data_IF_670688235908
#
_entry.id   IF_670688235908
#
_cell.length_a   1.000
_cell.length_b   1.000
_cell.length_c   1.000
_cell.angle_alpha   90.00
_cell.angle_beta   90.00
_cell.angle_gamma   90.00
#
_symmetry.space_group_name_H-M   'P 1'
#
loop_
_entity.id
_entity.type
_entity.pdbx_description
1 polymer ?
#
# COMPACT_ATOMS: atom_id res chain seq x y z
N UNK A 1 0.88 -6.94 15.98
CA UNK A 1 2.23 -6.55 15.49
C UNK A 1 2.75 -6.02 16.55
N UNK A 2 4.23 -6.42 16.88
CA UNK A 2 5.50 -5.69 16.95
C UNK A 2 6.34 -4.76 16.23
N UNK A 3 6.70 -3.81 16.72
CA UNK A 3 7.73 -3.18 15.34
C UNK A 3 9.04 -2.31 16.57
N UNK A 4 9.78 -2.31 15.18
CA UNK A 4 11.01 -1.03 16.47
C UNK A 4 11.89 -1.94 16.98
N UNK A 5 11.84 -3.61 15.99
CA UNK A 5 12.82 -4.54 16.99
C UNK A 5 14.39 -4.67 16.26
N UNK A 6 15.16 -4.06 17.87
CA UNK A 6 17.10 -3.72 17.21
C UNK A 6 17.47 -4.78 17.38
N UNK A 7 17.00 -5.88 17.38
CA UNK A 7 18.15 -7.17 17.75
C UNK A 7 17.46 -8.42 17.67
N UNK A 8 18.67 -9.19 17.52
CA UNK A 8 17.69 -11.05 17.79
C UNK A 8 16.80 -11.19 19.14
N UNK A 9 17.62 -10.85 19.89
CA UNK A 9 16.92 -10.71 21.44
C UNK A 9 15.73 -10.37 21.57
N UNK A 10 15.48 -9.05 21.16
CA UNK A 10 14.05 -8.47 21.29
C UNK A 10 13.09 -8.74 19.97
N UNK A 11 13.59 -9.81 18.84
CA UNK A 11 12.70 -10.12 17.83
C UNK A 11 12.55 -11.84 18.36
N UNK A 12 13.49 -13.10 19.24
CA UNK A 12 13.03 -13.47 20.04
C UNK A 12 11.70 -13.26 20.76
N UNK A 13 11.67 -12.63 21.99
CA UNK A 13 11.11 -11.89 22.57
C UNK A 13 9.51 -11.34 22.08
N UNK A 14 9.41 -10.69 21.15
CA UNK A 14 8.59 -10.39 20.56
C UNK A 14 7.60 -11.66 20.25
N UNK A 15 8.53 -12.75 19.24
CA UNK A 15 7.86 -14.08 18.92
C UNK A 15 7.40 -14.81 19.68
N UNK A 16 8.31 -15.24 21.48
CA UNK A 16 7.72 -15.65 22.31
C UNK A 16 5.76 -14.74 22.41
N UNK A 17 6.21 -13.60 22.79
CA UNK A 17 5.00 -13.14 23.40
C UNK A 17 3.92 -13.09 22.48
N UNK A 18 3.56 -13.25 21.09
CA UNK A 18 3.04 -13.41 19.98
C UNK A 18 2.42 -14.22 19.91
N UNK A 19 3.13 -15.94 19.66
CA UNK A 19 2.67 -17.16 20.00
C UNK A 19 1.65 -17.11 21.26
N UNK A 20 2.47 -16.88 22.60
CA UNK A 20 1.56 -17.05 23.89
C UNK A 20 0.31 -16.54 23.80
N UNK A 21 0.24 -14.83 22.99
CA UNK A 21 -1.03 -14.20 22.54
C UNK A 21 -2.43 -15.03 21.53
N UNK A 22 -1.83 -15.89 20.60
CA UNK A 22 -2.00 -16.41 20.20
C UNK A 22 -3.05 -17.30 20.63
N UNK A 23 -2.59 -18.17 21.56
CA UNK A 23 -3.64 -19.56 22.55
C UNK A 23 -3.68 -20.61 21.40
N UNK A 24 -4.52 -21.39 21.42
CA UNK A 24 -5.03 -21.80 20.80
C UNK A 24 -5.22 -21.85 19.35
N UNK A 25 -5.40 -20.64 18.55
CA UNK A 25 -5.66 -20.17 17.42
C UNK A 25 -4.20 -21.28 16.27
N UNK A 26 -5.30 -21.26 15.23
CA UNK A 26 -4.33 -21.66 14.45
C UNK A 26 -3.16 -20.74 13.63
N UNK A 27 -2.34 -20.69 13.88
CA UNK A 27 -0.80 -19.91 14.09
C UNK A 27 -0.10 -20.39 12.65
N UNK A 28 -0.10 -20.10 11.35
CA UNK A 28 0.54 -20.40 10.01
C UNK A 28 1.99 -20.39 10.13
N UNK A 29 2.31 -18.81 11.19
CA UNK A 29 3.66 -18.48 11.54
C UNK A 29 3.66 -17.08 11.56
N UNK A 30 5.15 -16.54 11.79
CA UNK A 30 5.27 -14.92 12.07
C UNK A 30 5.98 -14.62 11.27
N UNK A 31 5.64 -13.53 10.56
CA UNK A 31 6.07 -12.57 9.36
C UNK A 31 7.31 -12.21 9.89
N UNK A 32 8.54 -11.72 9.58
CA UNK A 32 9.33 -11.26 10.41
C UNK A 32 10.22 -10.21 8.74
N UNK A 33 9.75 -8.76 9.10
CA UNK A 33 9.62 -8.03 7.78
C UNK A 33 11.18 -6.92 8.43
N UNK A 34 11.36 -6.35 7.65
CA UNK A 34 12.40 -5.04 7.76
C UNK A 34 11.23 -4.21 8.24
N UNK A 35 11.98 -2.99 9.16
CA UNK A 35 11.35 -2.26 9.71
C UNK A 35 11.37 -0.68 8.95
N UNK A 36 10.79 -0.56 7.57
CA UNK A 36 10.66 0.56 6.77
C UNK A 36 10.89 2.15 7.76
N UNK A 37 11.55 3.15 7.62
CA UNK A 37 11.29 4.34 8.22
C UNK A 37 10.87 5.12 6.79
N UNK A 38 10.71 6.77 7.87
CA UNK A 38 10.28 7.66 6.66
C UNK A 38 9.58 7.27 5.18
N UNK A 39 9.49 8.31 4.30
CA UNK A 39 8.46 8.30 3.02
C UNK A 39 7.16 8.89 3.73
N UNK A 40 6.67 8.46 2.66
CA UNK A 40 5.10 9.36 2.24
C UNK A 40 3.82 8.18 2.47
N UNK A 41 3.29 7.59 3.49
CA UNK A 41 2.32 6.52 3.36
C UNK A 41 1.24 6.99 2.11
N UNK A 42 1.10 5.88 1.02
CA UNK A 42 -0.13 5.92 -0.11
C UNK A 42 -1.23 4.81 -0.08
N UNK A 43 -1.68 4.78 -0.64
CA UNK A 43 -3.06 3.56 -0.76
C UNK A 43 -2.92 3.27 -2.14
N UNK A 44 -2.89 1.96 -2.45
CA UNK A 44 -2.92 1.49 -4.09
C UNK A 44 -3.98 0.27 -3.88
N UNK A 45 -5.27 0.17 -4.41
CA UNK A 45 -6.21 -0.40 -4.15
C UNK A 45 -6.81 -0.96 -5.72
N UNK A 46 -7.82 -2.46 -5.74
CA UNK A 46 -8.50 -2.90 -6.70
C UNK A 46 -9.95 -2.70 -5.79
N UNK A 47 -10.60 -1.94 -7.02
CA UNK A 47 -12.10 -2.01 -6.10
C UNK A 47 -13.09 -2.88 -7.55
N UNK A 48 -14.18 -3.29 -7.30
CA UNK A 48 -15.24 -3.64 -8.00
C UNK A 48 -16.01 -2.86 -8.07
N UNK A 49 -16.29 -1.76 -9.21
CA UNK A 49 -17.57 -0.94 -9.64
C UNK A 49 -18.45 -1.78 -10.57
N UNK A 50 -19.85 -1.63 -10.10
CA UNK A 50 -20.49 -2.19 -11.07
C UNK A 50 -20.94 -2.10 -12.32
N UNK A 51 -20.34 -0.83 -12.87
CA UNK A 51 -20.51 -0.52 -14.11
C UNK A 51 -19.18 -0.92 -15.15
N UNK A 52 -18.03 -0.28 -14.48
CA UNK A 52 -16.80 -0.53 -15.10
C UNK A 52 -16.06 -1.65 -14.55
N UNK A 53 -16.00 -2.44 -14.03
CA UNK A 53 -15.28 -3.49 -13.78
C UNK A 53 -14.47 -2.97 -12.63
N UNK A 54 -13.19 -3.82 -12.48
CA UNK A 54 -12.14 -3.57 -11.74
C UNK A 54 -11.45 -2.32 -11.97
N UNK A 55 -11.59 -1.29 -11.36
CA UNK A 55 -11.12 -0.08 -10.83
C UNK A 55 -9.77 0.17 -10.13
N UNK A 56 -8.93 0.88 -10.36
CA UNK A 56 -7.58 1.38 -9.77
C UNK A 56 -7.72 2.63 -8.69
N UNK A 57 -8.00 2.17 -7.27
CA UNK A 57 -7.93 3.46 -6.16
C UNK A 57 -6.31 4.33 -6.32
N UNK A 58 -5.85 5.10 -6.15
CA UNK A 58 -4.72 5.64 -5.57
C UNK A 58 -5.48 7.12 -4.54
N UNK A 59 -5.12 6.49 -3.58
CA UNK A 59 -4.87 7.59 -2.88
C UNK A 59 -3.33 8.63 -2.12
N UNK A 60 -3.31 8.80 -0.77
CA UNK A 60 -2.53 9.03 0.69
C UNK A 60 -2.83 8.05 1.53
N UNK A 61 -1.92 7.55 2.55
CA UNK A 61 -2.33 6.84 3.16
C UNK A 61 -2.44 7.45 4.65
N UNK A 62 -2.51 6.61 5.81
CA UNK A 62 -2.52 6.88 7.18
C UNK A 62 -4.08 7.74 7.73
N UNK A 63 -3.95 7.57 8.90
CA UNK A 63 -5.38 7.93 9.44
C UNK A 63 -6.16 9.13 8.83
N UNK A 64 -5.18 10.00 7.64
CA UNK A 64 -6.09 11.15 6.96
C UNK A 64 -7.07 10.82 6.00
N UNK A 65 -7.23 9.59 5.26
CA UNK A 65 -7.70 8.85 3.91
C UNK A 65 -8.90 8.80 4.32
N UNK A 66 -9.18 8.42 6.00
CA UNK A 66 -10.53 7.81 6.21
C UNK A 66 -11.20 9.35 6.52
N UNK A 67 -10.82 10.19 6.90
CA UNK A 67 -11.36 11.38 7.09
C UNK A 67 -11.37 12.19 6.12
N UNK A 68 -10.39 12.35 4.71
CA UNK A 68 -10.65 13.44 3.79
C UNK A 68 -11.21 13.20 2.78
N UNK A 69 -11.08 11.31 2.59
CA UNK A 69 -11.15 10.75 0.78
C UNK A 69 -10.64 11.50 0.04
N UNK A 70 -9.13 11.62 0.28
CA UNK A 70 -8.27 12.26 -0.73
C UNK A 70 -7.59 11.22 -1.95
N UNK A 71 -8.54 10.50 -2.76
CA UNK A 71 -7.74 9.73 -3.70
C UNK A 71 -9.00 9.63 -4.90
N UNK A 72 -8.28 8.89 -5.70
CA UNK A 72 -8.31 9.18 -7.47
C UNK A 72 -8.92 7.74 -7.98
N UNK A 73 -9.47 7.67 -8.94
CA UNK A 73 -9.99 6.33 -9.57
C UNK A 73 -9.62 6.05 -11.21
N UNK A 74 -8.97 5.20 -11.81
CA UNK A 74 -8.83 4.94 -13.16
C UNK A 74 -9.37 3.30 -13.33
N UNK A 75 -10.08 3.04 -14.04
CA UNK A 75 -10.55 1.73 -15.61
C UNK A 75 -9.21 1.54 -15.91
N UNK A 76 -8.55 0.15 -15.70
CA UNK A 76 -7.81 0.04 -16.76
C UNK A 76 -7.97 -0.60 -18.01
N UNK A 77 -7.70 -0.50 -19.43
CA UNK A 77 -6.70 -0.29 -18.66
C UNK A 77 -6.21 1.28 -19.18
N UNK A 78 -4.95 1.76 -18.42
CA UNK A 78 -4.42 3.04 -18.48
C UNK A 78 -2.86 2.99 -18.98
N UNK A 79 -2.10 4.15 -19.49
CA UNK A 79 -0.73 4.16 -19.33
C UNK A 79 0.09 5.04 -18.46
N UNK A 80 1.16 4.47 -18.32
CA UNK A 80 1.98 5.18 -17.44
C UNK A 80 2.26 6.96 -17.48
N UNK A 81 1.19 7.59 -17.98
CA UNK A 81 1.30 8.94 -17.85
C UNK A 81 -0.01 9.69 -17.13
N UNK A 82 -1.16 8.24 -17.36
CA UNK A 82 -2.59 8.46 -16.87
C UNK A 82 -2.21 8.24 -15.23
N UNK A 83 -1.15 7.10 -15.05
CA UNK A 83 -0.70 6.51 -13.47
C UNK A 83 0.00 8.27 -12.67
N UNK A 84 0.75 8.75 -13.78
CA UNK A 84 1.34 10.18 -13.22
C UNK A 84 0.40 11.04 -12.74
N UNK A 85 -0.90 11.66 -13.94
CA UNK A 85 -1.86 12.18 -13.70
C UNK A 85 -2.63 11.86 -12.12
N UNK A 86 -2.66 10.56 -12.35
CA UNK A 86 -3.61 9.72 -10.77
C UNK A 86 -3.25 10.30 -9.98
N UNK A 87 -1.34 10.56 -9.51
CA UNK A 87 -1.21 10.54 -8.63
C UNK A 87 -0.76 12.23 -8.14
N UNK A 88 -0.78 13.07 -9.36
CA UNK A 88 -0.89 14.53 -9.23
C UNK A 88 -2.45 14.51 -8.91
N UNK A 89 -3.56 14.05 -8.65
CA UNK A 89 -4.46 14.92 -8.88
C UNK A 89 -4.67 14.64 -7.69
N UNK A 90 -4.81 13.99 -6.79
CA UNK A 90 -4.73 14.00 -4.83
C UNK A 90 -4.20 15.22 -4.11
N UNK A 91 -5.17 16.08 -3.67
CA UNK A 91 -4.98 17.19 -2.79
C UNK A 91 -3.59 16.82 -2.28
N UNK A 92 -3.26 15.93 -1.73
CA UNK A 92 -1.96 15.47 -0.41
C UNK A 92 -0.70 15.33 -1.42
N UNK A 93 -0.95 15.65 -2.73
CA UNK A 93 0.47 15.66 -3.63
C UNK A 93 1.40 16.58 -3.51
N UNK A 94 1.16 17.30 -2.48
CA UNK A 94 2.97 18.75 -2.45
C UNK A 94 3.42 17.92 -1.09
N UNK A 95 2.78 16.75 -0.45
CA UNK A 95 3.60 15.70 0.41
C UNK A 95 4.60 14.86 -0.27
N UNK A 96 4.19 14.46 -1.37
CA UNK A 96 4.71 13.85 -2.43
C UNK A 96 6.29 14.80 -3.09
N UNK A 97 6.03 15.80 -3.11
CA UNK A 97 6.96 16.61 -3.43
C UNK A 97 7.60 16.99 -2.08
N UNK A 98 7.74 16.70 -0.68
CA UNK A 98 8.97 16.91 -0.35
C UNK A 98 8.09 18.17 0.62
N UNK A 99 7.00 18.25 1.09
CA UNK A 99 6.25 18.96 2.09
C UNK A 99 7.35 19.39 3.50
N UNK A 100 7.42 20.75 3.73
CA UNK A 100 8.54 20.67 5.25
C UNK A 100 9.54 20.29 5.32
N UNK A 101 10.57 20.22 4.09
CA UNK A 101 11.49 20.04 4.13
C UNK A 101 11.90 18.41 4.10
N UNK A 102 11.01 17.67 3.83
CA UNK A 102 10.63 16.00 3.79
C UNK A 102 11.40 15.72 2.39
N UNK A 103 11.85 14.72 2.55
CA UNK A 103 12.38 14.12 1.38
C UNK A 103 11.66 14.18 0.23
N UNK A 104 11.63 14.43 -1.37
CA UNK A 104 10.78 13.94 -2.34
C UNK A 104 10.73 12.42 -2.55
N UNK A 105 9.65 11.80 -2.75
CA UNK A 105 8.66 10.84 -3.09
C UNK A 105 9.32 10.29 -4.27
N UNK A 106 9.86 9.26 -4.83
CA UNK A 106 10.24 8.56 -6.34
C UNK A 106 8.80 7.98 -7.13
N UNK A 107 7.97 9.51 -7.31
CA UNK A 107 6.80 9.61 -8.22
C UNK A 107 7.14 8.25 -8.88
N UNK A 108 7.90 8.14 -9.92
CA UNK A 108 8.27 7.23 -10.85
C UNK A 108 8.00 5.73 -10.36
N UNK A 109 8.37 5.18 -9.34
CA UNK A 109 8.12 4.38 -8.66
C UNK A 109 6.96 3.78 -8.40
N UNK A 110 6.40 5.13 -7.74
CA UNK A 110 4.53 5.07 -7.15
C UNK A 110 4.21 4.79 -8.45
N UNK A 111 4.52 5.37 -9.97
CA UNK A 111 3.75 5.19 -11.29
C UNK A 111 3.69 4.27 -11.54
N UNK A 112 5.08 3.16 -11.50
CA UNK A 112 5.16 2.30 -12.03
C UNK A 112 4.43 0.84 -11.38
N UNK A 113 4.26 1.17 -9.88
CA UNK A 113 3.54 0.18 -9.14
C UNK A 113 2.14 0.46 -9.23
N UNK A 114 1.46 1.36 -9.56
CA UNK A 114 0.37 1.26 -9.99
C UNK A 114 -0.12 0.53 -11.58
N UNK A 115 0.94 0.45 -12.07
CA UNK A 115 0.44 0.09 -13.24
C UNK A 115 1.13 -0.97 -13.57
N UNK A 116 1.45 -1.96 -12.45
CA UNK A 116 1.89 -3.42 -11.90
C UNK A 116 0.40 -3.77 -11.26
N UNK A 117 -0.18 -2.95 -10.38
CA UNK A 117 -1.61 -3.11 -10.08
C UNK A 117 -2.61 -3.52 -10.71
N UNK A 118 -2.83 -2.52 -11.72
CA UNK A 118 -3.46 -2.43 -12.83
C UNK A 118 -3.02 -3.64 -13.65
N UNK A 119 -1.80 -3.96 -14.03
CA UNK A 119 -1.91 -5.27 -14.96
C UNK A 119 -2.16 -6.70 -14.27
N UNK A 120 -2.14 -6.56 -12.50
CA UNK A 120 -2.71 -7.93 -11.66
C UNK A 120 -4.28 -7.82 -11.55
N UNK A 121 -4.68 -6.61 -11.61
CA UNK A 121 -6.35 -6.70 -11.81
C UNK A 121 -6.79 -7.29 -12.90
N UNK A 122 -6.26 -6.83 -14.26
CA UNK A 122 -6.49 -7.37 -15.21
C UNK A 122 -6.79 -9.16 -15.64
N UNK A 123 -5.14 -9.06 -15.07
CA UNK A 123 -4.90 -10.69 -15.28
C UNK A 123 -5.64 -11.57 -14.52
N UNK A 124 -6.11 -11.46 -13.25
CA UNK A 124 -6.45 -11.72 -12.47
C UNK A 124 -8.46 -11.75 -12.28
N UNK A 125 -8.81 -10.81 -12.93
CA UNK A 125 -9.28 -10.45 -13.27
C UNK A 125 -11.27 -10.87 -12.47
N UNK A 126 -10.98 -12.43 -12.90
CA UNK A 126 -12.23 -13.38 -12.32
C UNK A 126 -11.53 -13.82 -10.84
N UNK A 127 -10.72 -13.64 -10.56
CA UNK A 127 -10.05 -14.48 -9.42
C UNK A 127 -9.84 -13.21 -8.06
N UNK A 128 -9.37 -12.15 -8.42
CA UNK A 128 -9.28 -10.99 -7.46
C UNK A 128 -10.88 -10.26 -7.25
N UNK A 129 -11.87 -10.14 -6.27
CA UNK A 129 -12.36 -9.59 -5.60
C UNK A 129 -11.70 -7.97 -5.57
N UNK A 130 -11.12 -7.93 -4.36
CA UNK A 130 -10.53 -6.60 -4.09
C UNK A 130 -9.14 -6.85 -3.40
N UNK A 131 -8.02 -5.72 -4.00
CA UNK A 131 -6.94 -5.70 -3.70
C UNK A 131 -6.91 -4.24 -2.88
N UNK A 132 -5.98 -4.00 -1.57
CA UNK A 132 -5.93 -2.92 -0.65
C UNK A 132 -3.95 -2.97 -0.34
N UNK A 133 -3.78 -2.04 -0.95
CA UNK A 133 -2.46 -2.14 -0.45
C UNK A 133 -2.22 -0.77 0.53
N UNK A 134 -2.64 -0.96 1.56
CA UNK A 134 -2.78 -0.11 2.49
C UNK A 134 -1.86 -0.49 4.17
N UNK A 135 -0.59 0.15 4.47
CA UNK A 135 -0.31 1.66 3.64
C UNK A 135 1.26 0.93 2.51
N UNK A 136 0.86 2.12 1.46
CA UNK A 136 2.49 1.68 0.19
C UNK A 136 3.11 3.14 0.85
N UNK A 137 4.41 2.56 1.12
CA UNK A 137 5.24 3.89 1.63
C UNK A 137 5.86 3.93 0.54
N UNK A 138 5.66 5.77 0.00
CA UNK A 138 6.82 6.24 -1.05
C UNK A 138 7.90 6.40 0.16
N UNK A 139 8.71 6.18 -0.91
CA UNK A 139 10.37 6.42 -0.19
C UNK A 139 11.25 7.31 -1.51
N UNK A 140 12.00 8.33 -0.95
CA UNK A 140 13.04 8.73 -1.48
C UNK A 140 13.78 8.27 -2.99
N UNK A 141 13.92 6.73 -2.91
CA UNK A 141 13.99 5.59 -4.21
C UNK A 141 13.20 4.50 -3.76
N UNK A 142 12.02 4.54 -4.50
CA UNK A 142 11.40 2.66 -4.63
C UNK A 142 10.11 3.04 -3.42
N UNK A 143 9.57 2.17 -3.83
CA UNK A 143 8.19 2.23 -2.95
C UNK A 143 8.32 0.57 -2.13
N UNK A 144 7.25 0.40 -0.79
CA UNK A 144 7.43 -0.57 0.16
C UNK A 144 5.69 -0.83 0.24
N UNK A 145 5.39 -1.66 0.10
CA UNK A 145 3.97 -2.50 0.42
C UNK A 145 4.19 -2.99 2.33
N UNK A 146 3.76 -2.55 3.03
CA UNK A 146 3.74 -2.58 4.64
C UNK A 146 2.89 -3.61 4.92
N UNK A 147 1.33 -3.45 4.19
CA UNK A 147 0.68 -4.31 4.48
C UNK A 147 -0.30 -4.57 2.76
N UNK A 148 -0.76 -5.57 2.43
CA UNK A 148 -1.86 -5.98 1.81
C UNK A 148 -3.43 -7.05 1.79
N UNK A 149 -4.11 -6.88 1.73
CA UNK A 149 -5.04 -7.46 1.69
C UNK A 149 -5.80 -7.75 0.45
N UNK A 150 -5.89 -9.39 -0.04
CA UNK A 150 -6.44 -9.88 -1.68
C UNK A 150 -7.84 -10.22 -1.10
N UNK A 151 -8.60 -9.89 -1.84
CA UNK A 151 -9.91 -10.75 -1.40
C UNK A 151 -10.17 -11.84 -2.76
N UNK A 152 -9.93 -12.63 -2.72
CA UNK A 152 -10.17 -13.65 -3.76
C UNK A 152 -11.98 -13.80 -3.71
N UNK A 153 -12.21 -14.12 -5.19
CA UNK A 153 -14.12 -14.72 -5.44
C UNK A 153 -14.29 -16.53 -5.57
#
# INVERSE_FOLDING_TARGET
VKVGLANDKAVRAAYAHLTELAGDALLEGVLVSEMIKGGVETVVGVVQDDLFGPTIMFGLGGVAVEVYRDVTFRVPPFDIDEARRMIAEIKAFPLLRGARGAPKADLNALAKTIMKVQRLAMDLSNQIAELDINPLVALPKGCVALDALIVTR
#
